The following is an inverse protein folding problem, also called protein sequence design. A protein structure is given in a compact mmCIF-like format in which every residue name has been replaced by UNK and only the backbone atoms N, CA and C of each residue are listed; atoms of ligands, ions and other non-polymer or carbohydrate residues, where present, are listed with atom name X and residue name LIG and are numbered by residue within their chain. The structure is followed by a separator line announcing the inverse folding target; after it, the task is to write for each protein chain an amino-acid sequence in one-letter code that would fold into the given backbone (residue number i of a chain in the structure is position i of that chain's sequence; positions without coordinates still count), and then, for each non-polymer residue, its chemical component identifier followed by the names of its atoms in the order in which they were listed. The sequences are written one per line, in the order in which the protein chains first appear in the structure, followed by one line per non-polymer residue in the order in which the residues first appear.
data_IF_904326926144
#
_entry.id   IF_904326926144
#
_cell.length_a   1.000
_cell.length_b   1.000
_cell.length_c   1.000
_cell.angle_alpha   90.00
_cell.angle_beta   90.00
_cell.angle_gamma   90.00
#
_symmetry.space_group_name_H-M   'P 1'
#
loop_
_entity.id
_entity.type
_entity.pdbx_description
1 polymer ?
#
# COMPACT_ATOMS: atom_id res chain seq x y z
N UNK A 1 25.08 -17.55 5.99
CA UNK A 1 24.77 -16.68 5.45
C UNK A 1 24.71 -15.30 5.97
N UNK A 2 25.36 -14.38 5.46
CA UNK A 2 25.38 -12.87 5.33
C UNK A 2 24.25 -12.04 6.33
N UNK A 3 24.42 -11.00 7.09
CA UNK A 3 23.22 -10.14 7.53
C UNK A 3 22.17 -10.17 6.47
N UNK A 4 22.74 -9.44 5.73
CA UNK A 4 22.10 -8.42 4.36
C UNK A 4 21.67 -9.33 3.73
N UNK A 5 21.79 -10.71 3.14
CA UNK A 5 20.72 -12.00 2.71
C UNK A 5 19.82 -11.90 3.92
N UNK A 6 19.44 -12.48 4.97
CA UNK A 6 18.86 -12.26 6.10
C UNK A 6 17.93 -11.56 6.01
N UNK A 7 18.05 -10.14 5.91
CA UNK A 7 17.71 -9.50 6.07
C UNK A 7 16.56 -9.01 4.79
N UNK A 8 17.34 -10.05 3.53
CA UNK A 8 16.73 -9.46 2.20
C UNK A 8 15.47 -10.49 1.89
N UNK A 9 16.02 -11.91 2.16
CA UNK A 9 15.06 -12.89 2.87
C UNK A 9 13.60 -12.51 3.76
N UNK A 10 13.89 -11.80 4.57
CA UNK A 10 12.86 -11.32 5.63
C UNK A 10 11.72 -9.98 4.81
N UNK A 11 12.43 -9.25 4.10
CA UNK A 11 11.60 -8.06 3.35
C UNK A 11 10.68 -8.87 2.19
N UNK A 12 11.39 -10.13 1.39
CA UNK A 12 10.67 -10.82 0.53
C UNK A 12 9.64 -11.57 0.70
N UNK A 13 9.83 -12.04 2.41
CA UNK A 13 8.42 -13.22 3.21
C UNK A 13 7.62 -12.32 3.23
N UNK A 14 7.83 -10.94 4.00
CA UNK A 14 7.16 -9.78 4.41
C UNK A 14 5.69 -9.79 3.31
N UNK A 15 6.61 -9.37 2.06
CA UNK A 15 5.77 -8.65 1.01
C UNK A 15 4.83 -9.98 0.33
N UNK A 16 5.64 -10.88 0.40
CA UNK A 16 5.25 -12.14 -0.31
C UNK A 16 4.00 -12.61 0.51
N UNK A 17 3.91 -12.89 1.99
CA UNK A 17 2.79 -13.13 2.29
C UNK A 17 1.67 -12.01 2.00
N UNK A 18 1.51 -10.71 1.78
CA UNK A 18 0.60 -9.96 1.32
C UNK A 18 0.50 -10.10 0.19
N UNK A 19 1.13 -10.06 -1.08
CA UNK A 19 1.15 -9.89 -2.00
C UNK A 19 0.45 -11.01 -2.53
N UNK A 20 0.41 -12.08 -1.89
CA UNK A 20 -0.77 -13.67 -2.28
C UNK A 20 -1.87 -13.55 -2.50
N UNK A 21 -2.79 -12.68 -1.59
CA UNK A 21 -4.05 -12.69 -1.55
C UNK A 21 -4.34 -11.17 -1.48
N UNK A 22 -3.94 -9.90 -1.40
CA UNK A 22 -4.52 -8.82 -1.06
C UNK A 22 -4.84 -8.35 -2.55
N UNK A 23 -4.04 -8.36 -3.84
CA UNK A 23 -4.75 -7.79 -5.50
C UNK A 23 -5.78 -9.18 -5.93
N UNK A 24 -5.83 -10.25 -5.15
CA UNK A 24 -7.19 -10.79 -6.07
C UNK A 24 -8.01 -11.02 -4.77
N UNK A 25 -8.09 -10.61 -3.56
CA UNK A 25 -9.03 -10.71 -2.54
C UNK A 25 -10.61 -10.36 -2.81
N UNK A 26 -10.12 -9.44 -3.75
CA UNK A 26 -11.72 -8.24 -4.34
C UNK A 26 -12.63 -9.74 -5.14
N UNK A 27 -11.69 -10.37 -5.79
CA UNK A 27 -12.09 -11.31 -7.00
C UNK A 27 -12.87 -12.92 -6.05
N UNK A 28 -12.41 -13.01 -5.30
CA UNK A 28 -12.73 -13.98 -4.77
C UNK A 28 -13.56 -14.06 -3.66
N UNK A 29 -13.66 -12.74 -2.85
CA UNK A 29 -14.93 -11.93 -2.27
C UNK A 29 -15.80 -12.20 -3.63
N UNK A 30 -15.77 -11.36 -4.61
CA UNK A 30 -17.09 -11.17 -5.60
C UNK A 30 -17.70 -12.60 -5.79
N UNK A 31 -16.36 -14.13 -5.85
CA UNK A 31 -16.99 -14.93 -6.02
C UNK A 31 -18.35 -15.71 -4.90
N UNK A 32 -17.64 -15.27 -4.03
CA UNK A 32 -17.87 -15.95 -2.93
C UNK A 32 -19.39 -15.16 -2.18
N UNK A 33 -19.75 -13.89 -2.46
CA UNK A 33 -21.30 -13.42 -2.43
C UNK A 33 -21.97 -12.85 -3.29
N UNK A 34 -21.09 -13.97 -4.55
CA UNK A 34 -22.21 -13.43 -5.88
C UNK A 34 -23.89 -13.64 -5.46
N UNK A 35 -24.35 -12.54 -6.03
CA UNK A 35 -25.45 -12.53 -6.19
C UNK A 35 -26.32 -12.08 -4.19
N UNK A 36 -25.33 -11.54 -3.50
CA UNK A 36 -25.84 -11.04 -1.93
C UNK A 36 -25.92 -9.23 -2.10
N UNK A 37 -27.01 -9.06 -1.79
CA UNK A 37 -27.47 -7.92 -1.44
C UNK A 37 -26.26 -7.01 -0.58
N UNK A 38 -25.78 -5.48 -0.99
CA UNK A 38 -24.71 -5.20 -0.58
C UNK A 38 -23.21 -5.50 -0.88
N UNK A 39 -22.39 -6.41 -1.92
CA UNK A 39 -21.75 -7.40 -1.85
C UNK A 39 -20.35 -6.53 -2.42
N UNK A 40 -20.51 -5.03 -2.70
CA UNK A 40 -19.52 -3.67 -2.66
C UNK A 40 -19.20 -3.41 -1.43
N UNK A 41 -20.23 -3.27 -0.27
CA UNK A 41 -19.63 -2.74 0.93
C UNK A 41 -19.15 -3.81 1.75
N UNK A 42 -19.67 -5.32 1.11
CA UNK A 42 -18.62 -6.50 1.53
C UNK A 42 -17.42 -6.45 1.26
N UNK A 43 -17.09 -5.88 -0.17
CA UNK A 43 -15.76 -5.86 -0.46
C UNK A 43 -14.94 -4.66 0.02
N UNK A 44 -15.67 -3.40 0.11
CA UNK A 44 -15.21 -2.25 1.14
C UNK A 44 -14.48 -2.76 2.28
N UNK A 45 -15.93 -3.27 2.92
CA UNK A 45 -15.45 -3.13 4.34
C UNK A 45 -14.40 -4.02 4.73
N UNK A 46 -14.40 -5.38 3.90
CA UNK A 46 -13.01 -6.32 3.61
C UNK A 46 -12.00 -5.74 3.83
N UNK A 47 -11.63 -4.66 2.53
CA UNK A 47 -10.29 -3.93 2.86
C UNK A 47 -9.81 -3.10 3.56
N UNK A 48 -11.09 -2.38 3.92
CA UNK A 48 -11.01 -1.25 5.31
C UNK A 48 -10.30 -2.06 6.72
N UNK A 49 -10.62 -3.34 6.93
CA UNK A 49 -10.03 -3.96 7.89
C UNK A 49 -8.09 -3.39 8.00
N UNK A 50 -7.49 -3.58 6.73
CA UNK A 50 -6.37 -2.93 6.64
C UNK A 50 -5.78 -1.82 7.52
N UNK A 51 -6.61 -1.05 6.83
CA UNK A 51 -6.88 0.53 6.95
C UNK A 51 -6.88 0.97 8.44
N UNK A 52 -8.08 -0.16 9.22
CA UNK A 52 -8.24 0.13 10.73
C UNK A 52 -6.74 -0.42 11.34
N UNK A 53 -6.28 -1.53 10.88
CA UNK A 53 -5.21 -2.05 11.50
C UNK A 53 -4.23 -1.08 11.24
N UNK A 54 -3.87 -0.37 10.14
CA UNK A 54 -2.90 0.96 10.03
C UNK A 54 -3.09 1.50 10.87
N UNK A 55 -4.16 2.22 11.16
CA UNK A 55 -4.24 3.32 12.02
C UNK A 55 -3.71 2.70 13.85
N UNK A 56 -3.77 1.76 13.99
CA UNK A 56 -3.34 1.26 15.44
C UNK A 56 -1.84 0.64 15.64
N UNK A 57 -1.42 0.16 14.32
CA UNK A 57 0.32 -0.25 14.07
C UNK A 57 1.46 0.11 14.85
N UNK A 58 1.05 1.76 14.77
CA UNK A 58 2.13 2.51 15.61
C UNK A 58 2.31 2.28 17.11
N UNK A 59 1.06 2.35 17.48
CA UNK A 59 1.07 1.82 19.11
C UNK A 59 1.31 0.33 19.27
N UNK A 60 1.54 -0.90 18.31
CA UNK A 60 1.52 -1.97 18.93
C UNK A 60 3.33 -2.10 18.62
N UNK A 61 4.16 -1.72 17.86
CA UNK A 61 5.58 -1.26 17.37
C UNK A 61 5.61 -0.70 18.81
N UNK A 62 5.26 0.62 19.13
CA UNK A 62 5.66 1.35 20.24
C UNK A 62 5.81 0.91 21.51
N UNK A 63 4.72 0.23 21.86
CA UNK A 63 4.37 -0.13 23.20
C UNK A 63 5.15 -1.80 23.44
N UNK A 64 4.61 -2.47 22.46
CA UNK A 64 5.73 -4.11 22.29
C UNK A 64 7.03 -4.48 22.12
N UNK A 65 7.15 -3.57 20.45
CA UNK A 65 8.12 -3.80 19.99
C UNK A 65 9.70 -2.62 20.90
N UNK A 66 9.66 -1.55 21.40
CA UNK A 66 10.34 -0.70 21.56
C UNK A 66 11.10 -1.16 23.16
N UNK A 67 9.81 -1.67 23.77
CA UNK A 67 9.97 -2.16 24.94
C UNK A 67 10.25 -2.90 25.67
N UNK A 68 9.43 -4.31 25.05
CA UNK A 68 9.04 -5.26 25.84
C UNK A 68 9.89 -6.41 24.92
N UNK A 69 9.95 -6.71 24.35
CA UNK A 69 10.44 -7.62 23.23
C UNK A 69 11.31 -7.13 22.12
N UNK A 70 12.18 -7.82 21.79
CA UNK A 70 13.12 -8.03 20.86
C UNK A 70 12.36 -8.12 19.58
N UNK A 71 12.44 -7.13 18.69
CA UNK A 71 11.49 -7.25 17.31
C UNK A 71 11.22 -8.31 15.97
N UNK A 72 12.55 -8.58 16.17
CA UNK A 72 12.58 -10.16 15.34
C UNK A 72 11.98 -11.17 16.10
N UNK A 73 12.04 -11.33 17.52
CA UNK A 73 10.61 -11.83 18.25
C UNK A 73 9.32 -11.86 17.98
N UNK A 74 9.06 -10.37 18.39
CA UNK A 74 7.55 -10.51 17.98
C UNK A 74 6.93 -10.38 16.52
N UNK A 75 7.99 -9.78 15.74
CA UNK A 75 7.58 -9.86 14.46
C UNK A 75 7.41 -11.44 14.12
N UNK A 76 8.07 -12.69 14.69
CA UNK A 76 7.74 -13.88 14.42
C UNK A 76 6.52 -14.18 15.06
N UNK A 77 6.39 -13.86 15.90
CA UNK A 77 4.98 -14.50 16.88
C UNK A 77 3.56 -13.74 16.28
N UNK A 78 4.15 -12.43 16.08
CA UNK A 78 2.59 -11.38 14.72
C UNK A 78 2.31 -12.81 13.46
N UNK A 79 3.51 -13.42 12.94
CA UNK A 79 3.22 -13.65 11.87
C UNK A 79 3.17 -15.08 11.91
N UNK A 80 3.08 -16.07 13.47
CA UNK A 80 2.55 -17.02 13.17
C UNK A 80 1.01 -16.69 13.86
N UNK A 81 0.71 -16.05 14.80
CA UNK A 81 -0.37 -15.99 14.71
C UNK A 81 -1.48 -15.46 13.62
N UNK A 82 -0.83 -14.31 12.38
CA UNK A 82 -1.55 -14.35 10.93
C UNK A 82 -1.51 -15.41 10.24
N UNK A 83 -0.60 -16.10 10.54
CA UNK A 83 -0.52 -17.52 10.19
C UNK A 83 -2.16 -18.19 10.29
N UNK A 84 -2.18 -18.63 11.46
CA UNK A 84 -3.98 -19.44 11.97
C UNK A 84 -4.83 -18.78 12.07
N UNK A 85 -4.87 -17.30 11.58
CA UNK A 85 -5.89 -16.70 11.26
C UNK A 85 -6.16 -16.07 9.88
N UNK A 86 -5.18 -16.71 8.74
CA UNK A 86 -5.33 -16.58 7.32
C UNK A 86 -5.95 -17.85 6.70
N UNK A 87 -5.38 -18.57 7.75
CA UNK A 87 -5.67 -20.27 7.98
C UNK A 87 -7.14 -20.17 7.98
N UNK A 88 -7.99 -19.46 8.99
CA UNK A 88 -9.15 -19.49 9.49
C UNK A 88 -9.62 -18.83 8.33
N UNK A 89 -9.63 -17.51 7.53
CA UNK A 89 -10.39 -17.10 7.16
C UNK A 89 -10.68 -17.81 5.95
N UNK A 90 -9.72 -18.68 4.71
CA UNK A 90 -9.69 -19.84 4.13
C UNK A 90 -10.94 -20.61 3.93
N UNK A 91 -11.75 -20.60 5.31
CA UNK A 91 -12.44 -21.61 5.84
C UNK A 91 -14.13 -21.05 6.00
N UNK A 92 -13.90 -19.68 5.99
CA UNK A 92 -15.09 -18.63 5.94
C UNK A 92 -15.75 -18.61 4.76
N UNK A 93 -17.13 -18.65 5.15
CA UNK A 93 -18.22 -18.57 3.89
C UNK A 93 -19.21 -17.00 4.64
N UNK A 94 -19.15 -16.29 5.84
CA UNK A 94 -20.22 -15.59 6.53
C UNK A 94 -19.40 -13.90 6.29
N UNK A 95 -19.59 -13.30 5.87
CA UNK A 95 -18.69 -11.95 5.50
C UNK A 95 -18.98 -10.96 7.38
N UNK A 96 -19.76 -10.99 7.91
CA UNK A 96 -19.28 -10.56 9.27
C UNK A 96 -17.79 -11.32 10.01
N UNK A 97 -17.59 -12.70 9.82
CA UNK A 97 -16.68 -13.03 10.60
C UNK A 97 -15.31 -13.23 9.55
N UNK A 98 -15.56 -12.98 8.11
CA UNK A 98 -14.34 -12.77 7.42
C UNK A 98 -13.93 -11.33 7.58
N UNK A 99 -14.52 -10.37 8.10
CA UNK A 99 -14.34 -9.01 8.35
C UNK A 99 -13.61 -9.23 9.86
N UNK A 100 -14.14 -10.16 10.48
CA UNK A 100 -12.94 -9.73 11.89
C UNK A 100 -11.53 -10.43 12.48
N UNK A 101 -12.23 -11.46 11.18
CA UNK A 101 -11.06 -12.79 10.81
C UNK A 101 -10.04 -11.51 10.07
N UNK A 102 -10.45 -10.96 9.19
CA UNK A 102 -9.37 -10.15 8.49
C UNK A 102 -8.50 -8.94 9.46
N UNK A 103 -9.72 -8.19 10.01
CA UNK A 103 -9.43 -7.17 10.67
C UNK A 103 -8.23 -7.44 12.25
N UNK A 104 -8.54 -9.16 12.62
CA UNK A 104 -7.62 -9.64 13.55
C UNK A 104 -6.05 -9.86 12.89
N UNK A 105 -5.88 -10.76 12.09
CA UNK A 105 -4.89 -10.70 10.96
C UNK A 105 -3.94 -9.45 10.81
N UNK A 106 -4.78 -8.34 9.94
CA UNK A 106 -4.35 -7.04 9.92
C UNK A 106 -3.81 -6.21 11.39
N UNK A 107 -4.50 -6.28 12.49
CA UNK A 107 -3.92 -5.50 13.62
C UNK A 107 -2.67 -6.39 14.37
N UNK A 108 -2.40 -8.11 13.57
CA UNK A 108 -1.02 -8.68 14.01
C UNK A 108 0.01 -7.86 12.49
N UNK A 109 -0.65 -8.50 11.23
CA UNK A 109 0.61 -7.96 10.09
C UNK A 109 0.51 -6.37 9.77
N UNK A 110 0.03 -5.54 10.11
CA UNK A 110 0.67 -4.01 9.81
C UNK A 110 1.95 -3.84 11.01
N UNK A 111 2.07 -4.24 12.26
CA UNK A 111 2.88 -3.11 12.58
C UNK A 111 3.89 -4.35 12.28
N UNK A 112 3.92 -5.30 11.56
CA UNK A 112 5.56 -6.18 11.04
C UNK A 112 5.93 -4.73 10.06
N UNK A 113 5.19 -4.21 9.20
CA UNK A 113 5.93 -3.50 8.48
C UNK A 113 7.08 -2.66 8.92
N UNK A 114 6.64 -2.16 9.86
CA UNK A 114 7.39 -1.27 10.89
C UNK A 114 8.58 -1.78 11.52
N UNK A 115 8.33 -3.31 11.82
CA UNK A 115 9.31 -3.70 12.30
C UNK A 115 10.28 -4.13 11.61
N UNK A 116 10.16 -4.82 10.70
CA UNK A 116 11.56 -5.03 9.44
C UNK A 116 12.08 -3.96 8.94
N UNK A 117 11.83 -2.98 9.40
CA UNK A 117 12.32 -1.30 8.88
C UNK A 117 13.45 -1.22 9.76
N UNK A 118 13.09 -1.20 10.96
CA UNK A 118 13.62 -1.01 12.30
C UNK A 118 14.32 -2.35 12.21
N UNK A 119 14.65 -3.81 11.94
CA UNK A 119 15.27 -4.69 11.96
C UNK A 119 16.00 -4.09 11.18
N UNK A 120 16.18 -3.94 9.94
CA UNK A 120 17.01 -3.52 8.97
C UNK A 120 18.16 -2.33 9.35
N UNK A 121 17.63 -1.49 9.72
CA UNK A 121 18.56 -0.01 10.06
C UNK A 121 19.08 -0.43 11.65
N UNK A 122 18.71 -1.69 12.85
CA UNK A 122 19.95 -1.74 13.77
C UNK A 122 20.71 -2.34 13.08
N UNK A 123 20.33 -3.53 11.94
CA UNK A 123 21.65 -4.54 11.85
C UNK A 123 22.09 -4.17 10.43
N UNK A 124 22.56 -3.22 10.05
CA UNK A 124 22.88 -2.59 8.91
C UNK A 124 24.14 -1.20 9.04
N UNK A 125 25.19 -1.15 8.34
CA UNK A 125 26.13 -0.08 8.82
C UNK A 125 25.78 1.03 7.78
N UNK A 126 25.24 0.88 6.62
CA UNK A 126 24.65 2.49 6.16
C UNK A 126 23.06 2.46 5.70
N UNK A 127 22.51 3.22 6.62
CA UNK A 127 21.04 2.93 6.11
C UNK A 127 20.86 3.48 4.65
N UNK A 128 21.61 4.27 4.29
CA UNK A 128 21.24 5.43 2.89
C UNK A 128 21.64 4.43 1.91
N UNK A 129 22.76 3.63 1.76
CA UNK A 129 23.11 3.12 0.36
C UNK A 129 22.64 1.32 0.70
N UNK A 130 22.43 0.77 2.10
CA UNK A 130 22.19 -0.56 1.94
C UNK A 130 20.49 -0.70 2.34
N UNK A 131 19.77 -0.04 3.09
CA UNK A 131 18.33 -0.65 3.17
C UNK A 131 17.53 -0.49 1.60
N UNK A 132 17.70 0.45 0.86
CA UNK A 132 17.07 0.62 -0.19
C UNK A 132 17.01 -0.91 -1.61
N UNK A 133 18.61 -1.91 -1.20
CA UNK A 133 19.00 -3.04 -1.78
C UNK A 133 18.02 -3.96 -0.85
N UNK A 134 17.93 -3.82 0.00
CA UNK A 134 17.25 -5.05 1.26
C UNK A 134 15.92 -4.82 1.17
N UNK A 135 15.39 -3.36 1.22
CA UNK A 135 13.82 -2.76 0.79
C UNK A 135 13.50 -3.28 -0.61
N UNK A 136 14.81 -3.43 -1.53
CA UNK A 136 13.57 -4.01 -3.73
C UNK A 136 13.51 -5.44 -3.50
N UNK A 137 14.38 -6.41 -1.98
CA UNK A 137 13.43 -7.25 -2.32
C UNK A 137 11.67 -7.64 -1.69
N UNK A 138 11.71 -7.19 -1.16
CA UNK A 138 9.99 -6.94 -0.90
C UNK A 138 9.46 -6.67 -1.95
N UNK A 139 9.28 -5.79 -2.64
CA UNK A 139 9.02 -5.53 -4.07
C UNK A 139 9.13 -7.11 -4.88
N UNK A 140 10.01 -7.22 -5.22
CA UNK A 140 10.39 -8.66 -6.11
C UNK A 140 9.40 -9.42 -5.10
N UNK A 141 9.33 -9.89 -3.66
CA UNK A 141 8.32 -10.48 -3.01
C UNK A 141 6.92 -10.16 -3.27
N UNK A 142 6.60 -9.39 -3.54
CA UNK A 142 5.07 -9.40 -4.46
C UNK A 142 5.08 -9.64 -5.65
N UNK A 143 5.50 -9.56 -5.92
CA UNK A 143 5.86 -9.41 -7.42
C UNK A 143 5.83 -11.17 -7.69
N UNK A 144 6.52 -11.79 -7.31
CA UNK A 144 6.66 -13.67 -6.81
C UNK A 144 5.17 -14.05 -6.26
N UNK A 145 4.57 -13.13 -5.22
CA UNK A 145 3.45 -13.78 -5.00
C UNK A 145 2.38 -13.57 -5.44
N UNK A 146 2.25 -12.30 -6.79
CA UNK A 146 0.99 -12.37 -8.12
C UNK A 146 1.53 -13.01 -8.53
N UNK A 147 2.84 -13.88 -9.42
CA UNK A 147 3.07 -14.44 -10.46
C UNK A 147 2.87 -16.27 -9.74
N UNK A 148 2.96 -16.54 -8.43
CA UNK A 148 2.57 -17.59 -7.95
C UNK A 148 1.23 -18.30 -7.79
N UNK A 149 0.73 -17.04 -6.68
CA UNK A 149 -0.96 -17.39 -6.97
C UNK A 149 -1.72 -17.30 -8.25
N UNK A 150 -1.05 -16.62 -9.43
CA UNK A 150 -1.58 -16.36 -11.11
C UNK A 150 -1.16 -17.87 -11.82
N UNK A 151 -0.08 -18.45 -11.32
CA UNK A 151 0.42 -19.76 -11.96
C UNK A 151 0.41 -19.82 -13.44
N UNK A 152 1.35 -18.30 -13.58
CA UNK A 152 1.38 -17.33 -14.51
C UNK A 152 2.75 -16.53 -14.73
N UNK A 153 3.45 -16.84 -15.55
CA UNK A 153 4.68 -15.55 -15.45
C UNK A 153 4.59 -14.38 -16.23
N UNK A 154 4.33 -13.35 -15.95
CA UNK A 154 3.62 -12.18 -16.55
C UNK A 154 2.64 -12.16 -17.36
N UNK A 155 1.56 -13.04 -17.47
CA UNK A 155 0.41 -13.44 -18.48
C UNK A 155 0.90 -13.86 -19.67
N UNK A 156 2.29 -14.40 -19.91
CA UNK A 156 3.16 -15.32 -20.67
C UNK A 156 3.05 -16.47 -21.39
N UNK A 157 3.21 -17.14 -20.32
CA UNK A 157 2.84 -18.86 -20.11
C UNK A 157 2.87 -19.39 -19.08
N UNK A 158 2.70 -20.44 -19.05
CA UNK A 158 2.00 -21.05 -17.46
C UNK A 158 2.94 -21.67 -16.41
N UNK A 159 3.22 -21.32 -15.49
CA UNK A 159 4.34 -21.78 -14.83
C UNK A 159 3.31 -22.22 -13.04
N UNK A 160 3.06 -24.03 -13.52
CA UNK A 160 2.50 -24.49 -12.35
C UNK A 160 3.24 -24.60 -11.05
N UNK A 161 3.47 -23.68 -9.97
CA UNK A 161 4.04 -23.65 -8.98
C UNK A 161 3.39 -24.33 -7.87
N UNK A 162 1.92 -24.19 -7.83
CA UNK A 162 1.01 -24.99 -7.27
C UNK A 162 0.40 -26.33 -7.06
N UNK A 163 1.16 -27.35 -7.23
CA UNK A 163 0.37 -28.62 -7.64
C UNK A 163 -0.66 -28.76 -6.94
N UNK A 164 -1.99 -28.92 -7.40
CA UNK A 164 -3.65 -29.59 -7.35
C UNK A 164 -4.07 -27.97 -6.44
N UNK A 165 -3.45 -26.76 -7.10
CA UNK A 165 -4.54 -25.83 -6.43
C UNK A 165 -4.94 -24.66 -7.64
N UNK A 166 -5.99 -25.09 -8.50
CA UNK A 166 -6.68 -24.91 -9.51
C UNK A 166 -6.97 -23.24 -8.90
N UNK A 167 -6.83 -22.65 -9.82
CA UNK A 167 -7.29 -20.82 -9.82
C UNK A 167 -6.90 -20.11 -8.30
N UNK A 168 -5.72 -19.92 -7.99
CA UNK A 168 -5.58 -19.84 -6.60
C UNK A 168 -6.17 -18.09 -6.53
N UNK A 169 -5.83 -17.55 -7.21
CA UNK A 169 -6.30 -15.86 -7.20
C UNK A 169 -8.02 -15.94 -7.29
N UNK A 170 -8.67 -16.71 -7.31
CA UNK A 170 -10.31 -16.83 -6.96
C UNK A 170 -10.95 -17.85 -6.05
N UNK A 171 -9.90 -18.52 -5.45
CA UNK A 171 -10.47 -19.29 -4.61
C UNK A 171 -9.97 -19.08 -2.71
N UNK A 172 -10.64 -19.58 -2.03
CA UNK A 172 -9.62 -19.40 -0.96
C UNK A 172 -8.36 -19.69 -0.34
N UNK A 173 -8.00 -20.57 -1.90
CA UNK A 173 -6.10 -20.92 -1.52
C UNK A 173 -5.18 -20.06 -1.74
N UNK A 174 -5.74 -18.67 -1.75
CA UNK A 174 -5.12 -17.19 -1.85
C UNK A 174 -4.54 -17.17 -0.06
N UNK A 175 -5.75 -17.53 0.75
CA UNK A 175 -5.24 -17.26 2.40
C UNK A 175 -4.53 -18.78 2.72
N UNK A 176 -4.56 -19.90 1.98
CA UNK A 176 -3.61 -20.96 2.90
C UNK A 176 -2.46 -21.11 2.62
N UNK A 177 -1.84 -20.28 1.07
CA UNK A 177 -0.70 -19.92 -0.01
C UNK A 177 -0.01 -19.26 1.42
N UNK A 178 -1.23 -17.84 1.80
CA UNK A 178 -0.18 -16.77 2.30
C UNK A 178 -0.36 -17.19 3.90
N UNK A 179 -0.95 -18.28 4.50
CA UNK A 179 -0.79 -18.73 5.75
C UNK A 179 0.03 -19.35 5.90
N UNK A 180 0.78 -20.39 4.80
CA UNK A 180 1.52 -21.52 4.82
C UNK A 180 3.30 -20.45 4.92
N UNK A 181 3.35 -19.39 4.17
CA UNK A 181 4.26 -18.86 3.84
C UNK A 181 4.18 -17.57 5.04
N UNK A 182 3.58 -16.72 6.00
CA UNK A 182 3.29 -16.45 6.81
C UNK A 182 4.00 -17.34 8.42
N UNK A 183 3.82 -18.73 8.20
CA UNK A 183 4.19 -19.72 9.51
C UNK A 183 5.39 -19.78 9.29
N UNK A 184 5.90 -20.01 7.75
CA UNK A 184 7.29 -20.13 7.51
C UNK A 184 7.85 -18.92 7.87
N UNK A 185 7.67 -17.81 7.70
CA UNK A 185 8.07 -16.29 8.03
C UNK A 185 8.00 -16.30 9.32
N UNK A 186 7.24 -16.46 10.18
CA UNK A 186 7.21 -16.45 11.58
C UNK A 186 8.48 -17.34 12.14
N UNK A 187 8.75 -18.48 11.69
CA UNK A 187 9.90 -19.72 12.05
C UNK A 187 11.11 -18.72 12.04
N UNK A 188 11.42 -18.28 10.58
CA UNK A 188 12.81 -17.31 10.00
C UNK A 188 13.19 -16.50 10.78
N UNK A 189 11.99 -15.79 11.26
CA UNK A 189 11.91 -14.82 11.88
C UNK A 189 13.01 -14.91 13.23
N UNK A 190 12.73 -15.84 13.77
CA UNK A 190 13.38 -16.07 15.15
C UNK A 190 15.10 -16.39 14.66
N UNK A 191 14.94 -16.90 13.51
CA UNK A 191 16.90 -16.53 12.92
C UNK A 191 17.61 -15.70 12.87
N UNK A 192 16.81 -13.99 12.36
CA UNK A 192 17.04 -13.19 12.18
C UNK A 192 18.42 -12.28 13.76
N UNK A 193 18.81 -11.79 13.27
CA UNK A 193 20.15 -10.89 13.62
C UNK A 193 19.26 -10.07 15.36
N UNK A 194 19.57 -10.53 16.43
CA UNK A 194 19.03 -9.68 17.37
C UNK A 194 19.10 -7.82 17.28
N UNK A 195 17.53 -7.61 17.70
CA UNK A 195 16.85 -6.32 17.60
C UNK A 195 16.22 -6.12 19.28
N UNK A 196 17.24 -5.10 19.52
CA UNK A 196 16.16 -5.16 21.15
C UNK A 196 15.53 -4.01 21.23
N UNK A 197 15.06 -4.10 22.55
CA UNK A 197 13.91 -2.42 22.54
C UNK A 197 14.91 -1.44 23.03
N UNK A 198 14.76 -0.02 22.02
CA UNK A 198 15.40 0.47 22.33
C UNK A 198 15.24 1.70 23.82
N UNK A 199 13.69 1.87 23.31
CA UNK A 199 12.70 2.13 24.56
C UNK A 199 12.63 1.56 26.10
N UNK A 200 13.26 1.08 26.17
CA UNK A 200 13.36 0.51 27.49
C UNK A 200 13.05 1.13 28.45
N UNK A 201 12.21 1.16 29.48
CA UNK A 201 12.09 2.28 30.66
C UNK A 201 11.53 3.37 30.39
N UNK A 202 11.91 3.76 29.20
CA UNK A 202 11.26 5.24 28.74
C UNK A 202 9.37 5.24 28.96
N UNK A 203 8.83 6.48 28.92
CA UNK A 203 7.49 6.52 29.21
C UNK A 203 6.73 6.59 27.22
N UNK A 204 5.66 6.16 27.24
CA UNK A 204 4.99 6.24 26.03
C UNK A 204 4.72 7.58 25.39
N UNK A 205 5.02 8.06 24.91
CA UNK A 205 4.59 9.34 24.19
C UNK A 205 3.36 8.83 23.07
N UNK A 206 2.18 8.87 23.69
CA UNK A 206 1.21 8.45 22.12
C UNK A 206 1.31 9.35 21.15
N UNK A 207 1.38 10.39 21.32
CA UNK A 207 1.10 11.92 20.64
C UNK A 207 2.39 11.90 19.59
N UNK A 208 3.39 11.44 20.20
CA UNK A 208 5.06 11.92 18.80
C UNK A 208 4.81 9.64 18.23
N UNK A 209 4.82 9.05 19.00
CA UNK A 209 4.04 7.83 18.33
C UNK A 209 3.40 7.75 16.88
N UNK A 210 2.11 8.93 17.12
CA UNK A 210 0.96 8.70 15.91
C UNK A 210 0.86 10.39 15.34
N UNK A 211 2.65 10.79 15.37
CA UNK A 211 2.87 11.71 14.93
C UNK A 211 1.81 12.82 14.62
N UNK A 212 1.46 13.12 16.11
CA UNK A 212 0.52 14.26 16.26
C UNK A 212 1.04 15.71 16.82
N UNK A 213 2.25 15.25 17.13
CA UNK A 213 3.48 16.36 17.05
C UNK A 213 3.55 17.34 15.95
N UNK A 214 3.60 16.73 15.09
CA UNK A 214 4.01 17.43 13.67
C UNK A 214 2.60 18.29 13.02
N UNK A 215 1.82 18.33 13.54
CA UNK A 215 0.27 18.72 13.78
C UNK A 215 0.94 20.40 13.44
N UNK A 216 2.09 20.62 14.25
CA UNK A 216 2.34 22.17 14.29
C UNK A 216 3.00 22.41 12.84
N UNK A 217 3.29 21.57 11.44
CA UNK A 217 3.91 21.98 10.19
C UNK A 217 2.17 22.17 9.53
N UNK A 218 1.50 22.04 10.20
CA UNK A 218 0.10 22.39 9.19
C UNK A 218 -0.40 23.56 9.77
N UNK A 219 0.56 24.67 10.57
CA UNK A 219 0.63 25.87 10.45
C UNK A 219 1.12 26.56 9.02
N UNK A 220 1.96 26.10 8.66
CA UNK A 220 2.18 26.30 7.37
C UNK A 220 1.45 25.96 6.01
N UNK A 221 0.94 27.00 5.56
CA UNK A 221 -0.37 26.78 4.35
C UNK A 221 -0.11 26.05 3.25
N UNK A 222 0.80 25.90 2.45
CA UNK A 222 0.87 24.87 1.84
C UNK A 222 1.24 23.61 2.66
N UNK A 223 2.19 23.43 3.31
CA UNK A 223 1.81 22.22 3.68
C UNK A 223 0.74 21.54 4.40
N UNK A 224 -0.13 22.10 5.06
CA UNK A 224 -1.65 21.97 5.08
C UNK A 224 -2.60 21.59 3.58
N UNK A 225 -2.19 22.54 2.58
CA UNK A 225 -2.89 22.01 1.41
C UNK A 225 -2.43 20.65 0.91
N UNK A 226 -0.66 20.38 1.20
CA UNK A 226 -0.02 19.07 0.74
C UNK A 226 -1.17 17.90 2.26
N UNK A 227 -1.08 18.08 3.11
CA UNK A 227 -1.65 17.14 4.05
C UNK A 227 -3.39 16.77 3.65
N UNK A 228 -3.61 18.07 3.13
CA UNK A 228 -5.30 17.74 2.59
C UNK A 228 -5.12 17.19 1.66
N UNK A 229 -4.74 17.87 0.62
CA UNK A 229 -4.60 16.72 -0.81
C UNK A 229 -4.29 15.70 -0.55
N UNK A 230 -3.58 15.02 -0.13
CA UNK A 230 -3.11 13.62 0.19
C UNK A 230 -3.52 12.83 0.77
N UNK A 231 -4.37 13.32 1.71
CA UNK A 231 -6.10 12.55 2.14
C UNK A 231 -6.83 12.23 1.31
N UNK A 232 -7.04 13.19 0.81
CA UNK A 232 -7.98 13.48 -0.26
C UNK A 232 -8.00 12.38 -1.48
N UNK A 233 -7.29 12.35 -1.78
CA UNK A 233 -6.33 11.15 -3.18
C UNK A 233 -5.97 10.23 -2.81
N UNK A 234 -5.69 9.92 -1.73
CA UNK A 234 -5.84 8.13 -0.83
C UNK A 234 -7.63 7.69 -0.84
N UNK A 235 -8.78 8.78 -1.06
CA UNK A 235 -9.67 8.23 -1.38
C UNK A 235 -9.87 7.25 -2.61
N UNK A 236 -9.70 7.58 -4.08
CA UNK A 236 -9.45 7.21 -4.76
C UNK A 236 -8.82 5.88 -4.93
N UNK A 237 -7.56 6.27 -4.38
CA UNK A 237 -6.41 4.88 -4.31
C UNK A 237 -7.10 3.99 -3.78
N UNK A 238 -7.66 4.09 -2.75
CA UNK A 238 -8.53 2.86 -2.34
C UNK A 238 -9.54 2.01 -3.40
N UNK A 239 -9.63 2.83 -4.28
CA UNK A 239 -10.66 1.93 -5.60
C UNK A 239 -9.55 1.00 -6.11
N UNK A 240 -8.53 1.43 -6.69
CA UNK A 240 -7.60 0.94 -6.85
C UNK A 240 -7.05 -0.46 -6.11
N UNK A 241 -6.84 -0.74 -5.18
CA UNK A 241 -6.33 -1.35 -4.70
C UNK A 241 -7.31 -2.58 -4.58
N UNK A 242 -8.65 -1.88 -3.91
CA UNK A 242 -9.50 -2.68 -3.85
C UNK A 242 -10.84 -3.79 -4.76
N UNK A 243 -10.20 -2.73 -6.04
CA UNK A 243 -11.63 -3.02 -7.19
C UNK A 243 -10.94 -3.58 -8.36
N UNK A 244 -9.05 -3.03 -8.69
CA UNK A 244 -8.70 -3.22 -9.62
C UNK A 244 -8.75 -4.54 -10.01
N UNK A 245 -7.92 -5.39 -9.03
CA UNK A 245 -7.63 -6.49 -9.29
C UNK A 245 -9.39 -7.40 -9.69
N UNK A 246 -10.10 -7.56 -9.18
CA UNK A 246 -11.96 -8.12 -9.47
C UNK A 246 -11.88 -7.80 -10.88
N UNK A 247 -11.58 -5.99 -11.43
CA UNK A 247 -12.45 -5.48 -12.88
C UNK A 247 -11.84 -6.36 -13.96
N UNK A 248 -10.41 -6.07 -13.80
CA UNK A 248 -9.56 -6.83 -14.81
C UNK A 248 -9.49 -8.26 -14.75
N UNK A 249 -9.77 -9.42 -14.04
CA UNK A 249 -9.68 -10.60 -13.65
C UNK A 249 -10.87 -10.99 -14.33
N UNK A 250 -12.32 -9.99 -13.78
CA UNK A 250 -13.92 -10.18 -13.96
C UNK A 250 -13.61 -9.94 -16.14
N UNK A 251 -12.96 -8.84 -16.74
CA UNK A 251 -12.85 -8.37 -17.72
C UNK A 251 -11.81 -9.08 -18.72
N UNK A 252 -10.68 -8.98 -18.13
CA UNK A 252 -9.55 -9.90 -19.29
C UNK A 252 -8.74 -11.17 -19.02
N UNK A 253 -8.32 -10.93 -17.29
CA UNK A 253 -7.42 -12.05 -17.07
C UNK A 253 -7.31 -13.41 -16.46
N UNK A 254 -8.81 -13.14 -15.80
CA UNK A 254 -9.15 -14.29 -14.99
C UNK A 254 -8.25 -14.62 -13.77
N UNK A 255 -7.91 -16.37 -13.83
CA UNK A 255 -7.15 -16.30 -12.90
C UNK A 255 -5.84 -16.01 -13.15
N UNK A 256 -5.42 -15.16 -13.93
CA UNK A 256 -3.83 -14.63 -14.36
C UNK A 256 -4.12 -14.04 -14.17
N UNK A 257 -4.69 -12.86 -13.19
CA UNK A 257 -4.90 -11.55 -12.89
C UNK A 257 -3.56 -10.82 -11.68
N UNK A 258 -3.00 -11.67 -11.14
CA UNK A 258 -2.29 -11.23 -10.00
C UNK A 258 -0.38 -11.35 -11.07
N UNK A 259 -0.82 -11.41 -12.11
CA UNK A 259 0.59 -12.04 -13.08
C UNK A 259 0.71 -10.59 -13.80
N UNK A 260 -0.62 -10.51 -14.34
CA UNK A 260 -0.75 -8.81 -15.06
C UNK A 260 -0.83 -7.80 -13.87
N UNK A 261 -1.17 -7.94 -12.89
CA UNK A 261 -1.28 -6.86 -12.04
C UNK A 261 0.20 -6.51 -11.41
N UNK A 262 1.09 -7.39 -11.55
CA UNK A 262 2.39 -7.33 -10.92
C UNK A 262 3.33 -6.32 -12.55
N UNK A 263 2.90 -6.46 -13.59
CA UNK A 263 3.15 -5.27 -14.45
C UNK A 263 3.31 -3.43 -13.73
N UNK A 264 2.48 -3.25 -12.78
CA UNK A 264 2.24 -2.30 -11.70
C UNK A 264 3.15 -2.51 -11.34
N UNK A 265 4.00 -2.82 -10.47
CA UNK A 265 5.13 -2.64 -9.53
C UNK A 265 6.36 -3.13 -10.75
N UNK A 266 6.04 -3.34 -11.73
CA UNK A 266 7.43 -3.85 -12.65
C UNK A 266 7.49 -2.12 -12.99
N UNK A 267 6.72 -1.63 -13.42
CA UNK A 267 6.86 0.01 -13.55
C UNK A 267 7.07 0.70 -12.49
N UNK A 268 6.82 0.32 -10.86
CA UNK A 268 7.58 1.42 -9.93
C UNK A 268 8.56 0.98 -10.35
N UNK A 269 9.40 -0.22 -10.15
CA UNK A 269 10.89 -0.15 -9.79
C UNK A 269 11.50 1.24 -11.20
N UNK A 270 10.88 0.98 -12.59
CA UNK A 270 11.44 1.98 -13.54
C UNK A 270 11.32 3.13 -13.22
N UNK A 271 9.86 3.58 -12.70
CA UNK A 271 9.45 5.36 -12.53
C UNK A 271 10.20 5.56 -10.87
N UNK A 272 10.16 4.78 -9.82
CA UNK A 272 11.16 5.06 -8.78
C UNK A 272 12.95 5.43 -9.17
N UNK A 273 13.49 4.61 -9.93
CA UNK A 273 15.16 4.95 -10.45
C UNK A 273 14.70 6.54 -11.42
N UNK A 274 13.67 6.86 -11.48
CA UNK A 274 13.97 8.10 -12.60
C UNK A 274 13.02 9.01 -11.86
N UNK A 275 13.05 9.13 -10.37
CA UNK A 275 12.54 10.46 -9.51
C UNK A 275 13.64 11.43 -9.61
N UNK A 276 14.89 11.28 -9.07
CA UNK A 276 15.81 12.20 -9.35
C UNK A 276 15.82 13.11 -10.18
N UNK A 277 15.95 12.21 -11.25
CA UNK A 277 15.91 12.99 -12.69
C UNK A 277 14.75 13.74 -12.89
N UNK A 278 13.81 13.48 -12.67
CA UNK A 278 12.10 14.33 -12.89
C UNK A 278 12.06 15.55 -11.56
N UNK A 279 12.50 15.03 -10.62
CA UNK A 279 12.38 16.30 -9.28
C UNK A 279 13.39 17.36 -9.36
N UNK A 280 14.25 17.09 -10.01
CA UNK A 280 15.53 18.24 -10.23
C UNK A 280 14.54 19.08 -11.50
N UNK A 281 13.67 18.49 -12.07
CA UNK A 281 13.72 19.23 -13.75
C UNK A 281 12.05 19.73 -13.36
N UNK A 282 11.18 19.28 -12.49
CA UNK A 282 9.89 19.43 -12.45
C UNK A 282 9.50 20.33 -11.09
N UNK A 283 10.56 19.80 -10.18
CA UNK A 283 10.09 20.05 -9.12
C UNK A 283 9.23 20.08 -8.17
N UNK A 284 9.14 19.34 -6.69
CA UNK A 284 7.89 19.40 -6.25
C UNK A 284 6.43 19.24 -6.20
N UNK A 285 6.19 20.85 -6.83
CA UNK A 285 4.47 20.74 -7.09
C UNK A 285 3.91 19.80 -8.43
N UNK A 286 4.96 20.10 -9.31
CA UNK A 286 4.62 19.50 -10.83
C UNK A 286 4.33 17.52 -10.58
N UNK A 287 5.70 17.14 -9.58
CA UNK A 287 5.90 15.60 -10.31
C UNK A 287 4.36 15.19 -8.65
N UNK A 288 4.30 16.38 -7.76
CA UNK A 288 2.69 15.53 -6.93
C UNK A 288 1.86 15.99 -7.88
N UNK A 289 1.60 16.93 -8.82
CA UNK A 289 0.47 17.21 -9.77
C UNK A 289 0.24 16.28 -10.77
N UNK A 290 1.62 15.11 -11.29
CA UNK A 290 1.71 14.51 -12.31
C UNK A 290 1.44 13.39 -11.33
N UNK A 291 1.67 12.83 -10.71
CA UNK A 291 1.42 11.74 -9.55
C UNK A 291 -0.15 11.52 -9.74
N UNK A 292 -0.74 12.82 -9.28
CA UNK A 292 -2.19 13.13 -9.05
C UNK A 292 -3.32 12.61 -10.14
N UNK A 293 -2.92 13.23 -11.66
CA UNK A 293 -3.19 13.17 -12.75
C UNK A 293 -2.96 11.71 -13.21
N UNK A 294 -2.32 11.32 -13.30
CA UNK A 294 -1.68 9.81 -13.54
C UNK A 294 -3.23 8.62 -12.56
N UNK A 295 -3.21 8.96 -11.87
CA UNK A 295 -4.20 8.45 -10.63
C UNK A 295 -6.07 8.92 -11.88
N UNK A 296 -6.23 9.67 -12.13
CA UNK A 296 -7.65 10.23 -12.60
C UNK A 296 -6.81 9.95 -14.36
N UNK A 297 -6.01 9.94 -14.96
CA UNK A 297 -6.18 9.08 -16.35
C UNK A 297 -6.19 7.75 -16.56
N UNK A 298 -5.78 6.89 -15.05
CA UNK A 298 -5.72 5.45 -14.91
C UNK A 298 -7.65 5.11 -15.11
N UNK A 299 -8.23 5.95 -14.24
CA UNK A 299 -9.33 5.43 -13.87
C UNK A 299 -10.37 5.89 -15.17
N UNK A 300 -9.67 7.03 -15.58
CA UNK A 300 -10.92 7.62 -16.85
C UNK A 300 -10.79 6.66 -18.03
N UNK A 301 -9.21 5.92 -18.16
CA UNK A 301 -9.13 4.55 -19.52
C UNK A 301 -9.53 3.28 -18.93
N UNK A 302 -9.83 2.75 -17.51
CA UNK A 302 -10.73 2.01 -16.84
C UNK A 302 -12.28 2.00 -17.08
N UNK A 303 -12.42 3.49 -17.28
CA UNK A 303 -14.36 3.27 -17.10
C UNK A 303 -14.67 3.80 -18.76
N UNK A 304 -13.97 4.53 -19.44
CA UNK A 304 -14.25 4.55 -20.72
C UNK A 304 -13.79 3.66 -21.68
N UNK A 305 -12.91 2.53 -21.86
CA UNK A 305 -12.18 1.89 -22.40
C UNK A 305 -12.27 0.77 -21.52
N UNK A 306 -13.00 -0.10 -20.94
CA UNK A 306 -12.84 -1.29 -19.76
C UNK A 306 -12.58 -2.39 -20.88
N UNK A 307 -12.98 -2.86 -22.19
CA UNK A 307 -13.17 -3.89 -23.23
C UNK A 307 -11.64 -3.65 -24.08
N UNK A 308 -11.01 -2.43 -23.57
CA UNK A 308 -9.90 -2.91 -24.37
C UNK A 308 -8.49 -3.20 -23.41
N UNK A 309 -8.05 -4.21 -23.75
CA UNK A 309 -7.06 -4.53 -22.93
C UNK A 309 -5.33 -4.24 -22.96
N UNK A 310 -5.28 -3.29 -24.16
CA UNK A 310 -3.95 -2.55 -24.11
C UNK A 310 -4.35 -1.24 -23.47
N UNK A 311 -5.66 -0.75 -23.48
CA UNK A 311 -5.61 0.65 -22.81
C UNK A 311 -6.01 0.00 -21.49
N UNK A 312 -6.12 -1.01 -20.49
CA UNK A 312 -6.31 -1.40 -19.00
C UNK A 312 -5.25 -1.46 -18.79
N UNK A 313 -3.94 -2.13 -19.70
CA UNK A 313 -2.43 -2.66 -19.37
C UNK A 313 -2.09 -0.79 -19.35
N UNK A 314 -1.97 -0.49 -20.16
CA UNK A 314 -1.73 1.17 -19.90
C UNK A 314 -2.08 2.07 -18.16
N UNK A 315 -3.17 1.78 -18.32
CA UNK A 315 -4.05 2.02 -16.36
C UNK A 315 -3.36 1.28 -15.38
N UNK A 316 -2.74 0.05 -15.87
CA UNK A 316 -1.87 -0.96 -15.05
C UNK A 316 -0.44 -0.53 -14.77
N UNK A 317 0.03 0.27 -15.96
CA UNK A 317 1.62 0.69 -16.27
C UNK A 317 1.21 1.81 -15.70
N UNK A 318 0.53 2.95 -15.49
CA UNK A 318 0.58 4.17 -14.65
C UNK A 318 0.58 3.67 -13.24
N UNK A 319 1.00 3.24 -12.67
CA UNK A 319 1.29 2.21 -11.28
C UNK A 319 2.67 3.29 -10.46
N UNK A 320 3.65 2.95 -10.86
CA UNK A 320 4.82 3.64 -10.89
C UNK A 320 4.73 5.15 -11.07
N UNK A 321 4.02 5.38 -12.21
CA UNK A 321 4.13 7.23 -11.77
C UNK A 321 3.63 8.14 -11.40
N UNK A 322 2.05 7.23 -11.01
CA UNK A 322 1.12 7.09 -9.41
C UNK A 322 1.68 7.34 -8.47
N UNK A 323 2.33 6.32 -7.94
CA UNK A 323 2.96 5.85 -6.63
C UNK A 323 3.98 6.71 -6.80
N UNK A 324 4.95 6.55 -7.65
CA UNK A 324 6.40 7.10 -7.41
C UNK A 324 6.69 9.16 -7.48
N UNK A 325 5.77 9.26 -8.21
CA UNK A 325 5.52 10.57 -8.15
C UNK A 325 4.95 11.36 -7.14
N UNK A 326 4.01 10.65 -6.81
CA UNK A 326 3.94 11.15 -5.64
C UNK A 326 3.62 10.66 -4.27
N UNK A 327 4.15 9.17 -3.92
CA UNK A 327 4.21 9.28 -2.61
C UNK A 327 5.65 9.26 -2.00
N UNK A 328 6.62 9.24 -3.11
CA UNK A 328 8.04 8.72 -2.71
C UNK A 328 8.53 10.82 -2.58
N UNK A 329 7.94 11.50 -3.31
CA UNK A 329 8.16 12.81 -3.54
C UNK A 329 7.62 13.20 -2.71
N UNK A 330 6.23 13.34 -1.85
CA UNK A 330 5.71 13.53 -1.04
C UNK A 330 6.40 13.40 0.22
N UNK A 331 6.70 12.18 0.40
CA UNK A 331 7.72 12.11 1.38
C UNK A 331 9.28 12.61 1.66
N UNK A 332 10.19 12.87 0.74
CA UNK A 332 10.75 13.40 0.29
C UNK A 332 10.62 14.98 0.47
N UNK A 333 9.05 15.76 -0.18
CA UNK A 333 8.86 17.05 0.34
C UNK A 333 8.52 17.41 2.05
N UNK A 334 7.79 16.48 2.89
CA UNK A 334 8.18 15.98 4.12
C UNK A 334 9.49 16.53 5.19
N UNK A 335 10.02 15.35 4.48
CA UNK A 335 11.67 15.23 5.40
C UNK A 335 12.14 16.87 5.67
N UNK A 336 12.23 17.20 4.16
CA UNK A 336 12.57 18.85 3.65
C UNK A 336 12.30 19.70 4.51
N UNK A 337 10.49 19.88 4.74
CA UNK A 337 9.80 20.80 5.33
C UNK A 337 10.10 20.21 6.88
N UNK A 338 10.00 19.23 7.63
CA UNK A 338 10.20 19.39 8.88
C UNK A 338 11.46 19.04 9.67
N UNK A 339 11.66 19.82 10.46
CA UNK A 339 12.33 20.17 11.61
C UNK A 339 13.52 18.59 11.91
N UNK A 340 14.61 18.80 11.70
CA UNK A 340 15.13 17.25 11.96
C UNK A 340 14.72 16.39 13.31
N UNK A 341 14.49 16.94 14.44
CA UNK A 341 13.78 16.08 15.62
C UNK A 341 12.54 16.05 15.07
N UNK A 342 11.70 16.19 14.19
CA UNK A 342 10.21 15.91 13.99
C UNK A 342 9.60 14.77 12.75
N UNK A 343 10.90 14.95 11.99
CA UNK A 343 11.12 14.43 10.54
C UNK A 343 10.20 12.69 10.66
N UNK A 344 10.55 11.94 11.35
CA UNK A 344 10.18 10.97 11.91
C UNK A 344 8.11 11.03 12.22
N UNK A 345 8.19 11.79 12.82
CA UNK A 345 6.62 11.80 13.49
C UNK A 345 5.75 12.37 12.19
N UNK A 346 6.36 13.54 11.53
CA UNK A 346 6.06 14.25 10.46
C UNK A 346 5.31 12.88 8.93
N UNK A 347 6.65 11.94 8.83
CA UNK A 347 5.90 10.67 8.39
C UNK A 347 5.15 10.08 8.64
N UNK A 348 5.06 9.56 9.81
CA UNK A 348 4.28 8.79 10.89
C UNK A 348 2.87 9.72 10.66
N UNK A 349 2.66 10.81 10.49
CA UNK A 349 1.40 11.90 10.34
C UNK A 349 1.08 11.30 9.01
N UNK A 350 1.76 11.76 8.25
CA UNK A 350 1.55 11.46 6.72
C UNK A 350 1.31 10.15 6.21
N UNK A 351 1.78 9.20 6.81
CA UNK A 351 1.12 7.97 6.77
C UNK A 351 -0.28 7.79 7.23
N UNK A 352 -0.42 8.35 8.44
CA UNK A 352 -1.74 8.04 9.06
C UNK A 352 -3.18 8.87 8.54
N UNK A 353 -2.54 10.33 7.60
CA UNK A 353 -3.57 10.52 6.87
C UNK A 353 -4.08 10.11 5.55
N UNK A 354 -2.50 9.41 4.97
CA UNK A 354 -2.78 8.33 3.26
C UNK A 354 -3.38 7.45 3.64
N UNK A 355 -2.47 6.72 4.08
CA UNK A 355 -2.96 4.51 4.42
C UNK A 355 -3.64 4.94 5.16
N UNK A 356 -4.02 5.22 6.43
CA UNK A 356 -4.90 4.84 7.05
C UNK A 356 -6.15 5.80 6.44
N UNK A 357 -6.29 7.28 7.68
CA UNK A 357 -7.56 8.10 7.31
C UNK A 357 -8.15 7.93 5.77
N UNK A 358 -7.48 8.19 4.84
CA UNK A 358 -7.77 8.65 3.23
C UNK A 358 -8.06 7.03 2.89
N UNK A 359 -7.63 6.13 3.44
CA UNK A 359 -7.70 5.00 2.22
C UNK A 359 -9.14 4.19 3.37
N UNK A 360 -9.28 4.52 4.54
CA UNK A 360 -10.40 4.35 5.06
C UNK A 360 -11.31 4.49 4.64
N UNK A 361 -12.00 5.88 4.58
CA UNK A 361 -13.17 6.80 3.91
C UNK A 361 -13.17 6.16 2.52
N UNK A 362 -11.86 5.62 2.00
CA UNK A 362 -11.86 5.12 0.10
C UNK A 362 -12.85 3.96 0.35
N UNK A 363 -12.12 3.39 1.15
CA UNK A 363 -12.86 1.93 0.93
C UNK A 363 -14.54 1.77 1.43
N UNK A 364 -15.03 2.77 2.18
CA UNK A 364 -16.56 2.82 2.75
C UNK A 364 -17.36 3.58 1.42
N UNK A 365 -16.70 4.67 1.03
CA UNK A 365 -16.89 5.21 -0.54
C UNK A 365 -16.96 4.25 -1.27
N UNK A 366 -16.13 3.69 -1.81
CA UNK A 366 -16.31 2.20 -2.77
C UNK A 366 -17.49 1.37 -2.99
N UNK A 367 -17.16 1.24 -1.74
CA UNK A 367 -18.41 0.42 -1.64
C UNK A 367 -19.84 0.61 -1.45
N UNK A 368 -20.33 1.45 -0.84
CA UNK A 368 -21.47 2.71 -1.22
C UNK A 368 -21.90 3.04 -2.34
N UNK A 369 -20.73 3.72 -3.00
CA UNK A 369 -21.18 3.96 -4.34
C UNK A 369 -21.33 2.49 -5.50
N UNK A 370 -20.53 1.49 -5.62
CA UNK A 370 -20.66 0.40 -5.69
C UNK A 370 -22.28 -0.22 -6.04
N UNK A 371 -22.19 -0.20 -4.77
CA UNK A 371 -23.79 -0.61 -4.21
C UNK A 371 -24.96 0.21 -4.74
N UNK A 372 -25.13 1.96 -4.72
CA UNK A 372 -26.07 2.19 -5.15
C UNK A 372 -25.66 3.08 -7.14
N UNK A 373 -24.75 1.97 -7.28
CA UNK A 373 -25.14 1.86 -9.11
C UNK A 373 -25.54 0.97 -9.50
N UNK A 374 -25.68 -0.60 -8.76
CA UNK A 374 -26.04 -1.66 -8.77
C UNK A 374 -25.22 -2.15 -9.54
N UNK A 375 -23.56 -1.77 -9.35
CA UNK A 375 -22.30 -2.67 -9.66
C UNK A 375 -22.59 -4.27 -9.61
N UNK A 376 -22.68 -5.06 -10.46
CA UNK A 376 -22.20 -6.30 -9.98
C UNK A 376 -21.30 -6.66 -10.52
N UNK A 377 -20.14 -7.08 -9.33
CA UNK A 377 -18.73 -6.98 -9.27
C UNK A 377 -17.95 -8.49 -9.98
N UNK A 378 -19.04 -9.31 -9.43
CA UNK A 378 -18.98 -10.96 -9.77
C UNK A 378 -18.74 -10.90 -11.14
N UNK A 379 -19.34 -10.29 -12.26
CA UNK A 379 -19.49 -10.73 -13.74
C UNK A 379 -19.05 -9.85 -14.63
N UNK A 380 -18.52 -10.34 -15.62
CA UNK A 380 -18.28 -9.56 -16.31
C UNK A 380 -19.30 -8.44 -17.37
N UNK A 381 -20.18 -9.00 -17.50
CA UNK A 381 -21.59 -8.30 -17.84
C UNK A 381 -21.86 -6.92 -16.58
N UNK A 382 -21.93 -7.50 -15.61
CA UNK A 382 -21.77 -6.18 -14.55
C UNK A 382 -21.08 -5.04 -14.52
N UNK A 383 -19.56 -5.58 -15.05
CA UNK A 383 -18.18 -4.71 -15.48
C UNK A 383 -18.34 -3.58 -16.86
N UNK A 384 -19.07 -4.44 -17.17
CA UNK A 384 -19.68 -3.94 -18.87
C UNK A 384 -20.95 -2.66 -18.94
N UNK A 385 -21.40 -2.47 -17.81
CA UNK A 385 -22.74 -2.16 -17.39
C UNK A 385 -22.27 -0.68 -16.78
N UNK A 386 -21.52 -1.48 -15.21
CA UNK A 386 -20.97 -0.49 -14.61
C UNK A 386 -19.71 0.50 -14.28
N UNK A 387 -19.16 0.00 -15.27
CA UNK A 387 -17.47 0.29 -15.57
C UNK A 387 -17.41 1.73 -15.47
N UNK A 388 -18.08 2.61 -16.02
CA UNK A 388 -18.27 3.81 -16.58
C UNK A 388 -18.31 4.46 -15.24
N UNK A 389 -19.26 4.21 -15.15
CA UNK A 389 -19.91 5.06 -13.86
C UNK A 389 -18.77 5.11 -12.56
N UNK A 390 -18.53 3.58 -12.44
CA UNK A 390 -17.78 3.19 -11.17
C UNK A 390 -16.65 3.75 -11.37
N UNK A 391 -15.50 4.12 -12.36
CA UNK A 391 -13.91 4.49 -12.50
C UNK A 391 -14.18 6.12 -12.52
N UNK A 392 -15.37 6.44 -13.12
CA UNK A 392 -15.14 8.01 -13.92
C UNK A 392 -15.54 8.62 -12.36
N UNK A 393 -16.24 8.45 -11.38
CA UNK A 393 -16.39 8.89 -9.99
C UNK A 393 -14.96 9.21 -9.27
N UNK A 394 -13.98 8.67 -9.19
CA UNK A 394 -12.55 8.54 -8.75
C UNK A 394 -11.58 9.56 -9.67
N UNK A 395 -12.18 9.38 -11.01
CA UNK A 395 -11.44 10.23 -12.10
C UNK A 395 -11.46 11.12 -11.52
N UNK A 396 -13.19 11.58 -11.56
CA UNK A 396 -13.45 13.34 -11.42
C UNK A 396 -13.40 13.83 -9.90
N UNK A 397 -12.94 13.26 -8.98
CA UNK A 397 -12.42 13.47 -7.73
C UNK A 397 -11.15 13.47 -7.89
N UNK A 398 -10.08 12.88 -8.50
CA UNK A 398 -8.97 12.91 -8.45
C UNK A 398 -8.28 14.47 -9.23
N UNK A 399 -9.29 14.45 -10.37
CA UNK A 399 -9.21 16.07 -10.74
C UNK A 399 -9.27 16.98 -10.07
N UNK A 400 -10.69 17.14 -9.44
CA UNK A 400 -10.82 17.98 -8.26
C UNK A 400 -9.97 18.28 -7.76
N UNK A 401 -9.47 17.34 -7.13
CA UNK A 401 -8.01 17.18 -6.02
C UNK A 401 -6.52 18.02 -6.44
N UNK A 402 -6.64 17.49 -7.40
CA UNK A 402 -5.69 18.19 -8.12
C UNK A 402 -5.98 19.76 -8.77
N UNK A 403 -6.98 19.74 -9.44
CA UNK A 403 -6.81 21.59 -9.50
C UNK A 403 -7.17 22.03 -8.40
N UNK A 404 -7.50 21.79 -7.22
CA UNK A 404 -7.36 22.37 -5.70
C UNK A 404 -5.97 22.63 -5.61
N UNK A 405 -4.81 21.00 -5.04
CA UNK A 405 -3.95 21.22 -5.50
C UNK A 405 -2.86 22.63 -6.27
N UNK A 406 -3.07 22.57 -7.55
CA UNK A 406 -2.62 22.94 -8.35
C UNK A 406 -2.77 24.41 -7.87
N UNK A 407 -3.73 24.96 -7.28
CA UNK A 407 -3.79 26.39 -7.75
C UNK A 407 -3.38 27.08 -5.96
N UNK A 408 -3.77 26.18 -5.05
CA UNK A 408 -3.47 26.84 -3.19
C UNK A 408 -1.82 26.04 -3.06
N UNK A 409 -1.19 25.12 -3.77
CA UNK A 409 -0.19 24.43 -2.99
C UNK A 409 1.08 25.30 -3.59
N UNK A 410 2.05 26.07 -3.16
CA UNK A 410 2.99 26.35 -3.58
C UNK A 410 4.36 26.16 -2.58
N UNK A 411 5.59 26.10 -3.77
CA UNK A 411 6.72 25.36 -3.10
C UNK A 411 7.59 27.01 -3.55
N UNK A 412 8.39 27.38 -2.29
CA UNK A 412 8.99 28.92 -2.03
C UNK A 412 10.37 28.50 -2.60
N UNK A 413 11.12 26.83 -2.75
CA UNK A 413 12.23 27.08 -3.18
C UNK A 413 12.35 26.44 -4.43
N UNK A 414 11.45 26.04 -5.28
CA UNK A 414 11.76 26.20 -6.68
C UNK A 414 11.70 27.49 -7.61
N UNK A 415 11.65 28.32 -7.21
CA UNK A 415 11.43 29.88 -7.60
C UNK A 415 12.84 30.49 -7.82
N UNK A 416 13.56 30.15 -6.54
CA UNK A 416 15.50 30.62 -6.98
C UNK A 416 15.85 30.09 -7.98
N UNK A 417 16.30 30.30 -8.87
CA UNK A 417 17.29 29.81 -10.05
C UNK A 417 18.46 29.26 -9.37
N UNK A 418 18.92 28.55 -10.27
CA UNK A 418 20.39 27.34 -9.85
C UNK A 418 20.71 26.48 -8.52
N UNK A 419 20.88 25.18 -9.34
CA UNK A 419 21.66 24.32 -8.57
C UNK A 419 22.38 25.04 -7.33
N UNK A 420 22.03 24.22 -5.92
CA UNK A 420 23.27 23.81 -5.29
C UNK A 420 22.61 22.68 -3.80
N UNK A 421 22.65 21.49 -3.66
CA UNK A 421 22.62 20.57 -3.04
C UNK A 421 23.44 20.88 -1.87
N UNK A 422 23.28 22.09 -1.27
CA UNK A 422 24.13 22.49 -0.05
C UNK A 422 22.79 22.82 0.99
N UNK A 423 22.64 22.70 2.30
CA UNK A 423 22.08 22.77 3.73
C UNK A 423 21.23 23.70 3.77
N UNK A 424 19.87 23.01 3.69
CA UNK A 424 18.90 23.78 4.26
C UNK A 424 18.14 24.40 5.47
N UNK A 425 18.80 25.69 5.97
CA UNK A 425 18.60 26.34 7.35
C UNK A 425 16.81 26.31 7.27
N UNK A 426 16.42 25.63 8.46
CA UNK A 426 14.92 25.25 8.48
C UNK A 426 13.96 26.56 8.70
N UNK A 427 13.00 26.59 8.69
CA UNK A 427 11.76 27.51 8.18
C UNK A 427 12.07 28.40 9.74
N UNK A 428 12.59 30.27 9.84
CA UNK A 428 12.43 30.58 11.07
C UNK A 428 10.63 30.74 11.71
N UNK A 429 9.70 30.45 11.03
CA UNK A 429 8.25 30.92 11.49
C UNK A 429 8.09 29.18 11.45
N UNK A 430 8.83 28.22 12.09
CA UNK A 430 7.95 27.27 13.07
C UNK A 430 8.88 26.84 14.84
N UNK A 431 9.76 28.00 15.04
CA UNK A 431 10.23 28.36 15.95
C UNK A 431 9.91 28.54 17.49
#
# INVERSE_FOLDING_TARGET
MSVKVRLGIMMFLQFFVWGVFFVTMGTYLSQLFKGEEGINKIIGNSYATQTWAALFAPLVVGFLGDRLMNKEHLNGLLHLLGAGLLWWVSTLTDSTMIFWALLTFFICYMPTLALVNTITFQNVDNIETEFPKIRLWGTIGWIVAGLTIAESFFGLFELPILPGIESGGTTSAQFQVAAVASAIYGFYSFTLPASPPEGKGKPVDIMQILGFDSLKLMRNPSYLVFAVCSFLICIPLAFYYARTGEFVGAMHFGDRTGAYMAWGQVSEIFFMALVPFFLTRLGVKKMLLVGMLAWALRYALFGLMPSNMAVVMVGILLHGVCYDFFFVTGQLYTDRVAPKEMRTSAQALVGLLTYGAGMLVGNYVLGWWGDSIGLDPSTKEGWLEGAEKFWLMPAGFAVVVSVIFFLTFWDKKHDSKTGDVGELEADPAVS
#
